data_IF_708158317691
#
_entry.id   IF_708158317691
#
_cell.length_a   1.000
_cell.length_b   1.000
_cell.length_c   1.000
_cell.angle_alpha   90.00
_cell.angle_beta   90.00
_cell.angle_gamma   90.00
#
_symmetry.space_group_name_H-M   'P 1'
#
loop_
_entity.id
_entity.type
_entity.pdbx_description
1 polymer ?
#
# COMPACT_ATOMS: atom_id res chain seq x y z
N UNK A 1 9.07 24.96 -1.05
CA UNK A 1 9.55 23.97 -0.02
C UNK A 1 8.70 23.44 0.35
N UNK A 2 7.68 22.81 0.17
CA UNK A 2 6.76 21.77 -0.32
C UNK A 2 7.43 20.93 -1.44
N UNK A 3 8.07 20.92 -2.13
CA UNK A 3 8.79 20.16 -3.68
C UNK A 3 10.28 19.83 -2.55
N UNK A 4 10.78 20.07 -1.75
CA UNK A 4 11.85 19.73 -1.32
C UNK A 4 11.75 18.74 -0.02
N UNK A 5 10.30 18.90 0.50
CA UNK A 5 9.99 17.53 1.61
C UNK A 5 9.09 16.66 0.71
N UNK A 6 9.17 16.64 -0.75
CA UNK A 6 8.07 15.71 -1.39
C UNK A 6 9.12 14.82 -2.38
N UNK A 7 10.24 15.66 -2.36
CA UNK A 7 11.46 15.09 -3.04
C UNK A 7 12.41 13.91 -2.47
N UNK A 8 12.82 14.78 -0.29
CA UNK A 8 12.82 13.79 0.44
C UNK A 8 12.89 12.28 0.24
N UNK A 9 10.81 12.48 0.59
CA UNK A 9 10.29 11.34 0.55
C UNK A 9 10.23 10.19 -0.99
N UNK A 10 10.49 11.06 -2.26
CA UNK A 10 10.56 9.84 -3.42
C UNK A 10 12.12 9.65 -3.21
N UNK A 11 13.61 10.07 -2.40
CA UNK A 11 14.51 9.50 -2.65
C UNK A 11 14.62 8.15 -1.45
N UNK A 12 13.61 8.48 -0.33
CA UNK A 12 13.22 7.46 0.69
C UNK A 12 12.86 6.12 0.05
N UNK A 13 11.70 6.84 -0.66
CA UNK A 13 10.75 5.79 -1.45
C UNK A 13 11.59 4.75 -2.20
N UNK A 14 13.00 5.36 -2.92
CA UNK A 14 13.29 5.33 -3.74
C UNK A 14 14.31 3.80 -3.43
N UNK A 15 14.81 4.26 -2.47
CA UNK A 15 15.97 3.39 -1.58
C UNK A 15 14.81 2.36 -1.21
N UNK A 16 13.46 2.36 -0.41
CA UNK A 16 13.21 1.03 -0.19
C UNK A 16 12.36 0.21 -1.18
N UNK A 17 12.48 0.40 -2.57
CA UNK A 17 12.76 -0.73 -3.40
C UNK A 17 13.78 -1.08 -3.59
N UNK A 18 14.98 -1.07 -3.29
CA UNK A 18 16.26 -1.41 -3.35
C UNK A 18 16.32 -2.32 -1.88
N UNK A 19 15.99 -2.17 -1.12
CA UNK A 19 16.33 -2.57 0.19
C UNK A 19 16.55 -2.05 1.31
N UNK A 20 16.74 -0.88 1.21
CA UNK A 20 17.50 0.26 2.03
C UNK A 20 16.26 0.60 3.17
N UNK A 21 15.90 -0.32 4.30
CA UNK A 21 14.28 0.09 4.62
C UNK A 21 14.66 1.13 5.51
N UNK A 22 15.80 1.42 6.46
CA UNK A 22 16.13 2.43 7.06
C UNK A 22 16.74 3.70 6.72
N UNK A 23 16.83 4.00 5.24
CA UNK A 23 17.33 4.73 4.14
C UNK A 23 16.60 6.44 4.57
N UNK A 24 17.08 7.04 5.03
CA UNK A 24 16.66 8.39 5.53
C UNK A 24 17.56 9.51 5.02
N UNK A 25 16.67 11.10 4.70
CA UNK A 25 17.70 12.15 4.45
C UNK A 25 18.05 12.41 5.82
N UNK A 26 19.46 12.85 6.06
CA UNK A 26 19.81 13.46 7.29
C UNK A 26 19.69 14.85 7.51
N UNK A 27 20.08 15.34 5.92
CA UNK A 27 20.62 17.12 5.93
C UNK A 27 20.05 17.37 4.13
N UNK A 28 20.09 18.43 4.58
CA UNK A 28 19.64 19.12 2.92
C UNK A 28 20.40 20.26 3.03
N UNK A 29 21.67 20.44 2.12
CA UNK A 29 22.54 22.30 1.93
C UNK A 29 21.85 22.69 1.01
N UNK A 30 22.02 24.22 0.99
CA UNK A 30 21.71 24.61 0.15
C UNK A 30 22.85 25.74 -0.27
N UNK A 31 22.96 25.83 -1.32
CA UNK A 31 24.41 26.59 -2.10
C UNK A 31 23.84 27.52 -3.25
N UNK A 32 24.00 29.24 -3.09
CA UNK A 32 23.50 29.85 -3.52
C UNK A 32 24.53 30.36 -4.87
N UNK A 33 24.50 30.66 -6.00
CA UNK A 33 25.13 31.30 -6.43
C UNK A 33 24.78 32.11 -7.90
N UNK A 34 25.28 33.17 -8.37
CA UNK A 34 24.87 33.77 -9.76
C UNK A 34 25.54 33.33 -11.01
N UNK A 35 24.34 33.09 -11.70
CA UNK A 35 24.64 32.78 -13.11
C UNK A 35 24.64 33.73 -13.85
N UNK A 36 25.89 33.83 -13.72
CA UNK A 36 25.90 35.62 -15.20
C UNK A 36 25.43 35.08 -16.55
N UNK A 37 25.56 34.19 -17.28
CA UNK A 37 24.96 33.79 -18.61
C UNK A 37 23.71 33.57 -19.14
N UNK A 38 22.82 33.33 -17.57
CA UNK A 38 21.46 33.26 -17.63
C UNK A 38 20.61 34.68 -16.69
N UNK A 39 21.47 35.26 -16.43
CA UNK A 39 21.16 36.45 -15.43
C UNK A 39 20.30 36.02 -14.12
N UNK A 40 20.37 34.87 -13.52
CA UNK A 40 19.94 34.61 -12.45
C UNK A 40 20.45 33.95 -11.51
N UNK A 41 20.02 33.98 -9.92
CA UNK A 41 20.66 33.00 -8.92
C UNK A 41 19.88 31.87 -9.22
N UNK A 42 21.06 31.12 -8.97
CA UNK A 42 20.99 29.31 -9.15
C UNK A 42 20.99 28.48 -7.91
N UNK A 43 20.40 27.60 -7.19
CA UNK A 43 20.75 27.09 -5.78
C UNK A 43 21.11 25.88 -6.50
N UNK A 44 22.17 25.20 -5.76
CA UNK A 44 22.38 24.01 -5.63
C UNK A 44 22.13 23.00 -4.16
N UNK A 45 21.10 22.00 -4.51
CA UNK A 45 20.91 21.32 -3.42
C UNK A 45 21.52 20.38 -3.18
N UNK A 46 21.75 19.86 -1.88
CA UNK A 46 22.44 18.67 -1.82
C UNK A 46 21.88 17.82 -0.24
N UNK A 47 21.36 16.56 -0.71
CA UNK A 47 20.82 15.66 -0.08
C UNK A 47 21.67 14.61 0.29
N UNK A 48 21.51 14.83 1.72
CA UNK A 48 23.05 13.83 2.42
C UNK A 48 22.16 13.05 3.01
N UNK A 49 22.68 11.61 2.70
CA UNK A 49 21.60 10.45 2.98
C UNK A 49 22.06 9.30 3.80
N UNK A 50 21.74 8.99 4.82
CA UNK A 50 21.79 7.80 5.45
C UNK A 50 21.32 6.53 4.87
N UNK A 51 21.99 5.49 4.02
CA UNK A 51 21.24 4.38 3.56
C UNK A 51 20.84 3.15 4.35
N UNK A 52 21.51 2.91 5.24
CA UNK A 52 21.82 1.75 6.44
C UNK A 52 22.17 0.56 5.50
N UNK A 53 21.75 -0.78 6.10
CA UNK A 53 21.80 -1.55 5.43
C UNK A 53 20.97 -2.37 4.56
N UNK A 54 21.13 -3.11 3.97
CA UNK A 54 20.44 -3.54 2.47
C UNK A 54 19.75 -4.56 3.03
N UNK A 55 18.72 -4.66 2.99
CA UNK A 55 17.71 -6.17 3.78
C UNK A 55 17.27 -6.70 2.69
N UNK A 56 17.37 -8.37 2.79
CA UNK A 56 16.47 -9.56 1.73
C UNK A 56 14.98 -9.70 2.49
N UNK A 57 14.12 -10.28 1.55
CA UNK A 57 13.27 -10.42 1.87
C UNK A 57 12.88 -11.99 2.58
N UNK A 58 12.57 -12.18 3.64
CA UNK A 58 12.42 -13.96 4.39
C UNK A 58 11.33 -14.31 4.43
N UNK A 59 10.09 -13.86 3.65
CA UNK A 59 8.88 -14.11 3.91
C UNK A 59 7.64 -13.69 4.57
N UNK A 60 6.43 -13.91 4.17
CA UNK A 60 5.20 -13.70 4.97
C UNK A 60 4.41 -15.14 5.48
N UNK A 61 4.28 -14.95 6.79
CA UNK A 61 3.06 -15.71 7.58
C UNK A 61 1.98 -14.84 7.94
N UNK A 62 0.79 -16.14 7.30
CA UNK A 62 -0.68 -15.07 7.52
C UNK A 62 -1.39 -16.19 8.14
N UNK A 63 -1.67 -15.38 9.09
CA UNK A 63 -3.02 -16.25 10.17
C UNK A 63 -4.46 -15.93 10.36
N UNK A 64 -4.99 -17.01 10.53
CA UNK A 64 -6.64 -16.14 10.67
C UNK A 64 -7.17 -16.28 9.18
N UNK A 65 -6.71 -16.50 8.31
CA UNK A 65 -7.42 -16.69 7.59
C UNK A 65 -8.12 -18.25 6.84
N UNK A 66 -9.31 -18.20 6.75
CA UNK A 66 -10.12 -19.63 6.91
C UNK A 66 -10.56 -19.45 5.60
N UNK A 67 -11.45 -18.36 5.04
CA UNK A 67 -11.83 -18.09 4.21
C UNK A 67 -11.38 -18.49 2.51
N UNK A 68 -10.45 -17.71 2.61
CA UNK A 68 -8.58 -18.40 1.43
C UNK A 68 -7.89 -18.66 2.18
N UNK A 69 -7.19 -19.99 1.20
CA UNK A 69 -6.03 -20.43 1.50
C UNK A 69 -5.01 -19.87 1.81
N UNK A 70 -3.95 -19.99 2.12
CA UNK A 70 -2.51 -19.46 2.38
C UNK A 70 -2.11 -18.93 1.25
N UNK A 71 -1.69 -20.02 0.44
CA UNK A 71 -1.20 -20.62 -1.14
C UNK A 71 -2.21 -19.41 -2.00
N UNK A 72 -2.85 -19.13 -2.09
CA UNK A 72 -3.79 -18.42 -2.62
C UNK A 72 -3.27 -16.89 -2.49
N UNK A 73 -3.49 -16.37 -1.00
CA UNK A 73 -3.04 -15.24 -0.97
C UNK A 73 -1.69 -14.77 -0.99
N UNK A 74 -0.83 -16.05 -0.62
CA UNK A 74 0.56 -15.24 -0.65
C UNK A 74 1.03 -15.07 -2.77
N UNK A 75 0.51 -15.56 -3.10
CA UNK A 75 0.38 -15.48 -4.60
C UNK A 75 0.53 -13.91 -5.36
N UNK A 76 -0.13 -13.36 -4.32
CA UNK A 76 -0.55 -11.87 -4.58
C UNK A 76 0.74 -11.18 -3.88
N UNK A 77 1.85 -11.86 -3.19
CA UNK A 77 3.25 -10.96 -3.12
C UNK A 77 4.10 -11.65 -3.95
N UNK A 78 5.09 -10.96 -4.31
CA UNK A 78 5.32 -10.54 -5.93
C UNK A 78 7.05 -10.08 -5.31
N UNK A 79 7.04 -11.28 -4.53
CA UNK A 79 8.70 -11.26 -3.94
C UNK A 79 9.01 -12.67 -3.87
N UNK A 80 10.06 -13.03 -4.03
CA UNK A 80 10.70 -14.37 -3.76
C UNK A 80 11.93 -14.53 -2.56
N UNK A 81 11.14 -14.83 -1.55
CA UNK A 81 12.64 -15.33 -0.64
C UNK A 81 14.05 -15.18 -1.32
N UNK A 82 14.94 -14.63 -0.43
CA UNK A 82 15.90 -14.23 -0.92
C UNK A 82 15.95 -12.87 -1.47
N UNK A 83 15.29 -12.73 -1.89
CA UNK A 83 15.25 -11.31 -3.08
C UNK A 83 15.28 -9.90 -2.10
N UNK A 84 15.97 -8.65 -2.71
CA UNK A 84 16.49 -7.83 -1.99
C UNK A 84 14.94 -7.17 -1.89
N UNK A 85 14.88 -6.83 -0.56
CA UNK A 85 13.64 -6.65 -0.17
C UNK A 85 12.86 -4.81 -1.39
N UNK A 86 11.28 -5.01 -1.40
CA UNK A 86 11.35 -4.17 -2.51
C UNK A 86 9.28 -3.81 -1.29
N UNK A 87 9.70 -2.76 -1.04
CA UNK A 87 8.49 -2.25 -0.22
C UNK A 87 6.89 -1.74 -0.97
N UNK A 88 7.54 -1.10 -1.74
CA UNK A 88 6.18 -0.83 -3.15
C UNK A 88 5.95 -2.51 -3.30
N UNK A 89 6.54 -3.11 -3.74
CA UNK A 89 6.18 -4.42 -4.25
C UNK A 89 5.39 -5.61 -3.22
N UNK A 90 6.14 -5.22 -2.11
CA UNK A 90 5.26 -5.54 -0.56
C UNK A 90 3.91 -5.44 -0.47
N UNK A 91 3.75 -3.57 -0.69
CA UNK A 91 3.10 -3.28 -0.21
C UNK A 91 1.32 -3.49 -1.25
N UNK A 92 2.04 -3.40 -2.54
CA UNK A 92 1.33 -3.92 -3.88
C UNK A 92 0.73 -5.34 -3.27
N UNK A 93 1.32 -6.47 -2.93
CA UNK A 93 0.71 -7.48 -2.25
C UNK A 93 -0.14 -7.67 -1.36
N UNK A 94 0.05 -7.08 -0.31
CA UNK A 94 -0.77 -6.48 0.55
C UNK A 94 -2.30 -6.29 0.08
N UNK A 95 -1.91 -4.81 -0.72
CA UNK A 95 -3.25 -4.09 -1.07
C UNK A 95 -4.41 -5.58 -2.05
N UNK A 96 -3.72 -6.21 -2.79
CA UNK A 96 -3.80 -6.92 -3.32
C UNK A 96 -4.95 -8.27 -2.54
N UNK A 97 -4.41 -8.97 -1.51
CA UNK A 97 -5.08 -9.62 -0.63
C UNK A 97 -6.17 -9.12 -0.14
N UNK A 98 -6.11 -8.00 0.71
CA UNK A 98 -7.22 -6.52 1.51
C UNK A 98 -8.12 -6.95 -0.09
N UNK A 99 -7.87 -6.50 -1.37
CA UNK A 99 -8.94 -6.53 -2.33
C UNK A 99 -9.51 -7.66 -2.35
N UNK A 100 -8.87 -8.90 -2.53
CA UNK A 100 -9.53 -9.89 -2.78
C UNK A 100 -10.74 -10.72 -1.96
N UNK A 101 -10.53 -9.96 -0.33
CA UNK A 101 -11.69 -9.86 0.76
C UNK A 101 -12.99 -8.90 0.28
N UNK A 102 -12.46 -7.78 -0.25
CA UNK A 102 -13.02 -6.87 -0.20
C UNK A 102 -14.29 -6.76 -1.58
N UNK A 103 -13.51 -7.55 -2.80
CA UNK A 103 -14.32 -7.54 -3.79
C UNK A 103 -15.47 -9.31 -3.50
N UNK A 104 -15.00 -9.77 -2.58
CA UNK A 104 -16.21 -10.93 -1.87
C UNK A 104 -16.67 -10.60 -1.08
N UNK A 105 -17.01 -9.35 -0.56
CA UNK A 105 -17.90 -8.55 0.28
C UNK A 105 -17.58 -8.51 1.74
N UNK A 106 -15.94 -9.51 2.14
CA UNK A 106 -16.12 -8.98 3.20
C UNK A 106 -15.64 -7.70 3.92
N UNK A 107 -16.13 -6.55 4.43
CA UNK A 107 -15.51 -5.18 4.12
C UNK A 107 -15.24 -4.96 5.34
N UNK A 108 -15.86 -5.57 6.76
CA UNK A 108 -15.27 -5.75 8.12
C UNK A 108 -13.86 -6.10 8.39
N UNK A 109 -13.54 -6.98 7.56
CA UNK A 109 -12.03 -7.87 8.09
C UNK A 109 -11.37 -6.63 7.98
N UNK A 110 -10.15 -7.09 9.36
CA UNK A 110 -9.67 -6.53 9.50
C UNK A 110 -7.95 -7.09 9.67
N UNK A 111 -6.91 -6.30 8.97
CA UNK A 111 -5.75 -6.65 8.66
C UNK A 111 -4.43 -6.12 9.50
N UNK A 112 -3.84 -7.08 10.19
CA UNK A 112 -2.28 -6.33 10.71
C UNK A 112 -1.29 -6.86 10.24
N UNK A 113 -0.55 -6.54 9.32
CA UNK A 113 1.35 -6.59 9.24
C UNK A 113 2.15 -6.11 10.16
N UNK A 114 2.73 -7.26 10.56
CA UNK A 114 3.63 -6.98 11.65
C UNK A 114 5.20 -6.88 11.28
N UNK A 115 5.85 -6.57 11.03
CA UNK A 115 7.58 -6.61 10.65
C UNK A 115 8.23 -7.15 11.63
N UNK A 116 8.81 -8.31 11.15
CA UNK A 116 10.21 -8.55 11.99
C UNK A 116 11.83 -8.56 11.28
N UNK A 117 12.58 -7.56 11.90
CA UNK A 117 14.02 -7.39 10.79
C UNK A 117 14.66 -8.17 11.77
N UNK A 118 15.52 -8.75 11.09
CA UNK A 118 16.42 -9.48 11.70
C UNK A 118 18.14 -8.87 11.41
N UNK A 119 18.86 -7.95 11.79
CA UNK A 119 19.71 -6.93 11.76
C UNK A 119 21.24 -7.74 11.68
N UNK A 120 21.18 -8.47 12.26
CA UNK A 120 22.32 -9.37 12.05
C UNK A 120 22.50 -10.47 10.58
N UNK A 121 21.09 -10.68 10.00
CA UNK A 121 20.97 -11.42 8.77
C UNK A 121 20.96 -10.39 7.94
N UNK A 122 20.49 -9.25 8.21
CA UNK A 122 20.05 -8.41 7.06
C UNK A 122 18.58 -8.88 6.37
N UNK A 123 17.84 -9.49 7.05
CA UNK A 123 16.54 -9.89 6.25
C UNK A 123 15.34 -9.54 6.86
N UNK A 124 14.22 -9.26 6.18
CA UNK A 124 12.53 -8.82 6.91
C UNK A 124 12.01 -9.74 6.44
N UNK A 125 11.02 -10.20 7.20
CA UNK A 125 10.09 -10.86 7.11
C UNK A 125 8.55 -10.10 8.08
N UNK A 126 7.39 -10.58 6.91
CA UNK A 126 6.23 -9.98 7.81
C UNK A 126 5.15 -10.98 8.88
N UNK A 127 4.51 -10.88 9.30
CA UNK A 127 3.12 -11.82 9.91
C UNK A 127 1.91 -11.08 9.41
N UNK A 128 1.06 -11.19 8.66
CA UNK A 128 0.24 -10.58 8.50
C UNK A 128 -1.77 -11.61 9.46
N UNK A 129 -2.13 -10.71 10.20
CA UNK A 129 -3.03 -11.11 11.29
C UNK A 129 -4.24 -11.02 10.46
N UNK A 130 -5.43 -11.51 10.29
CA UNK A 130 -6.43 -11.24 9.34
C UNK A 130 -7.43 -11.62 10.46
N UNK A 131 -8.15 -10.60 10.82
CA UNK A 131 -9.28 -10.60 11.52
C UNK A 131 -10.49 -10.93 10.72
N UNK A 132 -11.05 -12.11 10.33
CA UNK A 132 -12.39 -12.14 9.63
C UNK A 132 -13.86 -12.23 10.14
N UNK A 133 -14.49 -11.26 9.29
CA UNK A 133 -16.02 -11.18 9.74
C UNK A 133 -16.98 -11.57 8.68
N UNK A 134 -17.93 -11.57 8.69
CA UNK A 134 -19.36 -11.98 8.29
C UNK A 134 -19.02 -11.09 6.85
N UNK A 135 -19.94 -11.44 5.85
CA UNK A 135 -19.43 -10.99 4.83
C UNK A 135 -20.97 -9.34 4.82
N UNK A 136 -20.40 -8.25 3.89
CA UNK A 136 -22.07 -7.00 4.23
C UNK A 136 -22.91 -7.94 2.79
N UNK A 137 -23.65 -7.51 3.02
CA UNK A 137 -25.14 -8.04 2.31
C UNK A 137 -25.73 -6.83 2.36
N UNK A 138 -26.48 -5.97 0.85
CA UNK A 138 -27.61 -5.49 0.80
C UNK A 138 -28.65 -5.62 1.47
N UNK A 139 -28.76 -4.59 2.27
CA UNK A 139 -30.29 -4.46 2.92
C UNK A 139 -31.45 -3.67 2.66
N UNK A 140 -31.24 -2.83 1.59
CA UNK A 140 -31.98 -2.02 1.38
C UNK A 140 -31.78 -1.11 0.01
N UNK A 141 -32.27 -0.95 -0.66
CA UNK A 141 -32.33 0.19 -1.56
C UNK A 141 -32.93 1.41 -1.99
N UNK A 142 -32.37 2.56 -1.57
CA UNK A 142 -32.95 3.98 -1.92
C UNK A 142 -32.85 4.63 -2.86
N UNK A 143 -33.98 4.98 -3.19
CA UNK A 143 -33.92 5.72 -4.36
C UNK A 143 -34.22 7.51 -4.42
N UNK A 144 -33.61 8.00 -4.78
CA UNK A 144 -33.99 9.83 -4.29
C UNK A 144 -33.86 10.80 -5.24
N UNK A 145 -35.07 12.06 -5.80
CA UNK A 145 -34.08 12.64 -6.82
C UNK A 145 -35.17 12.04 -8.12
N UNK A 146 -35.93 10.77 -7.60
CA UNK A 146 -36.71 10.35 -9.01
C UNK A 146 -37.81 11.24 -8.60
N UNK A 147 -38.21 12.66 -9.35
CA UNK A 147 -39.14 13.34 -9.26
C UNK A 147 -40.12 13.24 -10.16
N UNK A 148 -39.77 12.65 -11.57
CA UNK A 148 -40.83 12.05 -12.65
C UNK A 148 -40.77 10.70 -12.69
N UNK A 149 -39.92 9.93 -12.05
CA UNK A 149 -39.85 8.09 -12.47
C UNK A 149 -39.97 7.64 -10.89
N UNK A 150 -40.57 6.50 -11.29
CA UNK A 150 -41.27 5.80 -10.01
C UNK A 150 -40.34 5.12 -9.64
N UNK A 151 -40.00 4.64 -8.46
CA UNK A 151 -39.07 3.71 -7.76
C UNK A 151 -38.78 2.40 -8.04
N UNK A 152 -40.36 1.82 -8.41
CA UNK A 152 -40.05 0.47 -9.20
C UNK A 152 -39.23 0.22 -10.76
N UNK A 153 -39.52 1.39 -11.41
CA UNK A 153 -39.05 1.48 -13.03
C UNK A 153 -37.32 1.46 -12.49
N UNK A 154 -37.27 2.23 -11.75
CA UNK A 154 -35.55 2.69 -11.52
C UNK A 154 -34.76 1.15 -10.79
N UNK A 155 -35.48 0.54 -9.96
CA UNK A 155 -34.79 -0.27 -9.18
C UNK A 155 -34.81 -1.82 -10.02
N UNK A 156 -35.95 -1.73 -11.36
CA UNK A 156 -35.71 -2.99 -12.56
C UNK A 156 -34.81 -2.83 -13.35
N UNK A 157 -33.97 -1.72 -13.23
CA UNK A 157 -32.79 -1.42 -14.54
C UNK A 157 -31.78 -1.77 -13.21
N UNK A 158 -31.17 -2.08 -12.17
CA UNK A 158 -30.14 -2.12 -11.10
C UNK A 158 -30.07 -3.87 -11.27
N UNK A 159 -28.31 -3.79 -11.35
CA UNK A 159 -28.04 -5.32 -11.25
C UNK A 159 -28.03 -5.61 -10.04
N UNK A 160 -28.61 -5.03 -8.94
CA UNK A 160 -28.54 -5.48 -7.18
C UNK A 160 -29.99 -6.01 -6.54
N UNK A 161 -29.87 -6.39 -5.64
CA UNK A 161 -31.22 -6.88 -4.77
C UNK A 161 -31.29 -6.60 -3.66
N UNK A 162 -32.17 -6.73 -2.54
CA UNK A 162 -31.55 -6.73 -1.00
C UNK A 162 -31.36 -8.17 -0.91
N UNK A 163 -30.32 -8.50 0.13
CA UNK A 163 -29.85 -9.64 -0.15
C UNK A 163 -28.35 -10.03 -0.87
N UNK A 164 -28.57 -9.40 -1.35
CA UNK A 164 -27.46 -9.54 -2.55
C UNK A 164 -26.14 -9.51 -1.83
N UNK A 165 -24.82 -10.39 -1.86
CA UNK A 165 -23.37 -9.57 -1.37
C UNK A 165 -22.97 -8.70 -1.37
N UNK A 166 -22.55 -7.26 -0.73
CA UNK A 166 -22.06 -6.55 -1.54
C UNK A 166 -20.77 -6.95 -1.62
N UNK A 167 -19.71 -6.34 -2.81
CA UNK A 167 -18.81 -6.13 -3.33
C UNK A 167 -18.67 -5.38 -3.81
#
# INVERSE_FOLDING_TARGET
RSSVEADKQSLVAHYMTKGYIDARVIDVLENTSYNEKKEREEIALTFVISEGAQYTYSGLTITGNEIFKTEKLLSYIKLKNGEVFNQTKFQEGLSGITNLYYENGYMSNEFYPTVNKDSEKRTVSYVLSIKERSRAHVENIIIKGNTKTKENVILRELPIEPGDVFS
#
